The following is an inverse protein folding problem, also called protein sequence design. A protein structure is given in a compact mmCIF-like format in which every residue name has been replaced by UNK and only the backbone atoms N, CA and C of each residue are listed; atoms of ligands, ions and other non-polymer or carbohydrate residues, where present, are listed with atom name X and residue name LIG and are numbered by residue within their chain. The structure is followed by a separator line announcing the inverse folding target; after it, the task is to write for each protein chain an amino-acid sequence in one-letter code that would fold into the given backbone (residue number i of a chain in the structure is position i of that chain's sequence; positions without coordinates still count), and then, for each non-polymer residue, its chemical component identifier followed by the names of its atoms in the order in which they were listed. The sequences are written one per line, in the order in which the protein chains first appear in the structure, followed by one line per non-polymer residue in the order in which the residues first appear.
data_IF_543682008688
#
_entry.id   IF_543682008688
#
_cell.length_a   1.000
_cell.length_b   1.000
_cell.length_c   1.000
_cell.angle_alpha   90.00
_cell.angle_beta   90.00
_cell.angle_gamma   90.00
#
_symmetry.space_group_name_H-M   'P 1'
#
loop_
_entity.id
_entity.type
_entity.pdbx_description
1 polymer ?
#
# COMPACT_ATOMS: atom_id res chain seq x y z
N UNK A 1 -12.67 -15.34 -18.46
CA UNK A 1 -11.42 -14.85 -17.43
C UNK A 1 -10.36 -14.95 -18.41
N UNK A 2 -9.74 -16.33 -19.46
CA UNK A 2 -8.66 -16.31 -20.32
C UNK A 2 -8.84 -15.41 -21.07
N UNK A 3 -9.92 -14.99 -21.96
CA UNK A 3 -9.88 -14.47 -23.13
C UNK A 3 -10.15 -13.02 -22.54
N UNK A 4 -10.85 -12.26 -21.70
CA UNK A 4 -10.44 -11.03 -20.76
C UNK A 4 -9.50 -10.78 -20.45
N UNK A 5 -8.29 -11.54 -20.30
CA UNK A 5 -6.88 -11.24 -19.50
C UNK A 5 -6.47 -10.88 -20.87
N UNK A 6 -6.28 -11.33 -22.17
CA UNK A 6 -5.86 -11.45 -23.33
C UNK A 6 -6.19 -10.31 -23.98
N UNK A 7 -7.17 -9.43 -23.63
CA UNK A 7 -7.50 -8.28 -23.90
C UNK A 7 -6.98 -7.25 -22.95
N UNK A 8 -6.69 -7.68 -21.54
CA UNK A 8 -6.44 -6.40 -20.80
C UNK A 8 -4.77 -6.25 -20.57
N UNK A 9 -4.24 -7.94 -20.82
CA UNK A 9 -2.73 -7.71 -20.43
C UNK A 9 -1.86 -6.79 -21.30
N UNK A 10 -2.27 -6.37 -22.49
CA UNK A 10 -1.48 -5.85 -24.06
C UNK A 10 -1.40 -4.25 -23.06
N UNK A 11 -2.65 -3.96 -23.17
CA UNK A 11 -2.83 -2.47 -22.41
C UNK A 11 -2.32 -2.16 -21.13
N UNK A 12 -2.59 -3.48 -20.00
CA UNK A 12 -1.55 -3.03 -18.73
C UNK A 12 -0.32 -3.31 -18.92
N UNK A 13 -0.02 -4.12 -20.16
CA UNK A 13 1.72 -3.87 -20.53
C UNK A 13 2.11 -2.56 -20.68
N UNK A 14 1.28 -1.69 -22.00
CA UNK A 14 1.54 -1.08 -22.60
C UNK A 14 1.78 0.29 -21.46
N UNK A 15 0.73 0.40 -20.56
CA UNK A 15 0.45 1.01 -19.14
C UNK A 15 2.09 0.63 -18.46
N UNK A 16 2.32 0.14 -17.87
CA UNK A 16 3.53 -0.49 -17.21
C UNK A 16 4.76 -0.07 -18.08
N UNK A 17 5.00 -0.08 -19.26
CA UNK A 17 6.22 0.33 -20.26
C UNK A 17 6.22 1.63 -20.32
N UNK A 18 5.47 2.48 -20.15
CA UNK A 18 5.02 3.77 -20.73
C UNK A 18 5.48 4.25 -19.33
N UNK A 19 5.16 4.05 -18.02
CA UNK A 19 5.37 4.38 -16.51
C UNK A 19 6.79 4.04 -16.09
N UNK A 20 7.25 2.77 -16.87
CA UNK A 20 8.90 2.29 -16.88
C UNK A 20 9.38 2.95 -17.67
N UNK A 21 9.39 3.49 -18.33
CA UNK A 21 10.11 4.66 -19.66
C UNK A 21 9.94 6.07 -19.12
N UNK A 22 8.87 6.28 -18.52
CA UNK A 22 8.91 7.91 -17.77
C UNK A 22 9.53 7.34 -16.73
N UNK A 23 9.95 6.87 -15.75
CA UNK A 23 10.56 6.99 -14.57
C UNK A 23 12.03 6.84 -14.95
N UNK A 24 12.18 6.35 -15.97
CA UNK A 24 13.58 5.50 -16.24
C UNK A 24 14.53 7.41 -17.04
N UNK A 25 13.34 7.92 -17.15
CA UNK A 25 14.19 9.40 -17.76
C UNK A 25 13.62 10.77 -16.54
N UNK A 26 12.88 10.38 -15.97
CA UNK A 26 12.74 11.58 -14.73
C UNK A 26 13.56 10.89 -13.33
N UNK A 27 14.74 11.60 -13.07
CA UNK A 27 15.34 11.05 -11.77
C UNK A 27 14.75 11.26 -10.51
N UNK A 28 14.86 10.83 -9.28
CA UNK A 28 14.63 9.85 -8.10
C UNK A 28 13.06 11.19 -7.35
N UNK A 29 13.19 11.97 -7.79
CA UNK A 29 11.52 13.11 -7.00
C UNK A 29 10.85 12.58 -7.60
N UNK A 30 10.57 11.94 -9.11
CA UNK A 30 9.88 11.43 -9.61
C UNK A 30 8.98 9.62 -9.42
N UNK A 31 10.26 9.39 -8.86
CA UNK A 31 9.65 7.43 -8.08
C UNK A 31 9.08 7.91 -7.18
N UNK A 32 10.01 8.76 -5.88
CA UNK A 32 8.74 9.25 -4.44
C UNK A 32 7.53 10.05 -5.16
N UNK A 33 7.12 10.60 -6.06
CA UNK A 33 5.85 10.72 -6.28
C UNK A 33 5.06 9.61 -6.70
N UNK A 34 5.55 8.80 -7.70
CA UNK A 34 5.04 7.52 -8.01
C UNK A 34 4.27 6.53 -6.25
N UNK A 35 5.49 6.66 -5.42
CA UNK A 35 5.30 6.22 -4.06
C UNK A 35 4.11 6.04 -3.62
N UNK A 36 4.02 8.14 -3.39
CA UNK A 36 2.68 8.85 -2.86
C UNK A 36 1.13 8.26 -3.83
N UNK A 37 1.58 8.20 -4.79
CA UNK A 37 0.68 8.39 -5.34
C UNK A 37 0.12 6.52 -5.50
N UNK A 38 0.70 5.83 -5.37
CA UNK A 38 0.62 4.72 -5.56
C UNK A 38 0.10 4.01 -4.24
N UNK A 39 1.37 4.00 -2.74
CA UNK A 39 0.11 3.90 -2.09
C UNK A 39 -0.75 4.68 -1.20
N UNK A 40 -0.91 5.81 -1.69
CA UNK A 40 -2.40 6.52 -1.54
C UNK A 40 -3.63 5.85 -1.48
N UNK A 41 -3.35 5.31 -3.21
CA UNK A 41 -4.07 4.46 -3.57
C UNK A 41 -4.72 3.36 -3.02
N UNK A 42 -3.87 2.45 -1.95
CA UNK A 42 -3.92 1.55 -1.78
C UNK A 42 -4.73 1.69 0.01
N UNK A 43 -5.18 3.19 0.30
CA UNK A 43 -6.22 3.22 1.09
C UNK A 43 -7.11 4.20 0.93
N UNK A 44 -7.78 4.10 -0.39
CA UNK A 44 -8.82 4.74 -0.87
C UNK A 44 -9.81 4.45 -0.90
N UNK A 45 -9.91 2.89 -0.65
CA UNK A 45 -10.71 2.08 -1.02
C UNK A 45 -10.56 0.28 -0.23
N UNK A 46 -9.24 0.73 0.39
CA UNK A 46 -9.01 -0.59 1.24
C UNK A 46 -9.29 -2.18 0.90
N UNK A 47 -8.96 -1.98 -0.25
CA UNK A 47 -9.53 -3.44 -0.59
C UNK A 47 -10.46 -3.52 -1.92
N UNK A 48 -10.78 -2.04 -2.32
CA UNK A 48 -11.50 -1.88 -3.59
C UNK A 48 -10.72 -1.62 -4.85
N UNK A 49 -11.48 -1.00 -5.69
CA UNK A 49 -10.98 -1.28 -7.51
C UNK A 49 -9.82 -0.72 -7.41
N UNK A 50 -9.97 0.38 -6.38
CA UNK A 50 -8.35 1.60 -6.71
C UNK A 50 -7.00 0.88 -5.97
N UNK A 51 -7.30 0.18 -5.29
CA UNK A 51 -6.79 -0.99 -4.31
C UNK A 51 -5.73 -1.83 -5.18
N UNK A 52 -7.19 -2.37 -5.72
CA UNK A 52 -6.34 -3.56 -6.80
C UNK A 52 -5.94 -3.31 -8.10
N UNK A 53 -6.14 -1.56 -7.99
CA UNK A 53 -5.37 -1.56 -9.64
C UNK A 53 -4.02 -0.92 -9.30
N UNK A 54 -3.95 -0.28 -8.00
CA UNK A 54 -2.38 0.00 -7.41
C UNK A 54 -1.59 -1.87 -7.13
N UNK A 55 -2.53 -2.74 -6.73
CA UNK A 55 -1.82 -3.98 -6.27
C UNK A 55 -1.35 -5.00 -7.47
N UNK A 56 -2.38 -4.62 -8.83
CA UNK A 56 -1.83 -5.10 -10.02
C UNK A 56 -0.53 -4.21 -10.84
N UNK A 57 -1.10 -3.08 -10.81
CA UNK A 57 0.45 -2.31 -11.37
C UNK A 57 1.80 -2.62 -9.90
N UNK A 58 1.85 -3.00 -9.10
CA UNK A 58 2.66 -3.00 -8.32
C UNK A 58 3.37 -4.54 -8.55
N UNK A 59 2.32 -5.30 -8.81
CA UNK A 59 2.93 -7.29 -9.30
C UNK A 59 3.32 -7.10 -10.86
N UNK A 60 2.90 -5.84 -11.59
CA UNK A 60 2.78 -5.97 -13.19
C UNK A 60 4.74 -5.64 -12.81
N UNK A 61 4.79 -4.84 -12.26
CA UNK A 61 6.55 -3.98 -11.78
C UNK A 61 7.36 -4.77 -11.35
N UNK A 62 7.12 -6.28 -10.30
CA UNK A 62 7.93 -7.32 -10.42
C UNK A 62 8.80 -7.61 -11.73
N UNK A 63 7.57 -8.27 -12.17
CA UNK A 63 8.08 -8.86 -14.33
C UNK A 63 9.10 -7.59 -14.73
N UNK A 64 8.74 -6.64 -14.47
CA UNK A 64 9.62 -5.64 -15.29
C UNK A 64 10.96 -5.23 -14.73
N UNK A 65 11.28 -6.17 -13.38
CA UNK A 65 12.59 -5.49 -12.48
C UNK A 65 12.15 -4.62 -11.72
N UNK A 66 11.02 -3.77 -11.78
CA UNK A 66 10.87 -2.22 -10.41
C UNK A 66 10.55 -2.60 -9.40
N UNK A 67 11.36 -3.38 -8.77
CA UNK A 67 10.94 -3.75 -7.36
C UNK A 67 10.72 -2.62 -6.24
N UNK A 68 10.54 -1.31 -6.15
CA UNK A 68 10.67 -0.16 -5.57
C UNK A 68 9.00 -0.05 -5.31
N UNK A 69 8.57 -0.05 -7.00
CA UNK A 69 7.13 0.08 -6.52
C UNK A 69 6.34 -1.17 -6.03
N UNK A 70 6.49 -2.08 -5.53
CA UNK A 70 6.06 -3.23 -4.99
C UNK A 70 6.22 -2.95 -3.25
N UNK A 71 7.44 -2.39 -2.99
CA UNK A 71 7.60 -1.84 -1.56
C UNK A 71 6.90 -0.68 -1.36
N UNK A 72 6.51 0.34 -2.07
CA UNK A 72 5.28 1.40 -2.19
C UNK A 72 4.16 1.03 -1.88
N UNK A 73 3.77 0.17 -2.31
CA UNK A 73 2.31 -0.78 -2.89
C UNK A 73 2.38 -1.13 -1.45
N UNK A 74 3.31 -2.02 -0.81
CA UNK A 74 2.50 -3.47 0.38
C UNK A 74 2.66 -2.15 1.60
N UNK A 75 3.80 -1.23 1.75
CA UNK A 75 3.56 -0.55 3.30
C UNK A 75 2.13 0.52 2.94
N UNK A 76 1.96 0.88 1.99
CA UNK A 76 0.76 1.65 1.73
C UNK A 76 -0.60 0.88 2.02
N UNK A 77 -0.63 -0.44 1.99
CA UNK A 77 -1.71 -1.36 2.06
C UNK A 77 -1.70 -1.19 3.78
N UNK A 78 -0.46 -1.60 4.30
CA UNK A 78 -0.26 -2.02 5.57
C UNK A 78 -0.74 -0.93 6.34
N UNK A 79 -0.29 0.13 6.18
CA UNK A 79 -0.61 1.58 7.06
C UNK A 79 -2.19 1.57 7.66
N UNK A 80 -3.00 1.30 6.55
CA UNK A 80 -4.63 1.96 7.48
C UNK A 80 -4.80 1.17 8.43
N UNK A 81 -4.64 -0.15 8.79
CA UNK A 81 -5.07 -1.16 9.62
C UNK A 81 -4.01 -1.32 11.31
N UNK A 82 -2.81 -0.71 10.45
CA UNK A 82 -2.15 -0.40 11.86
C UNK A 82 -2.34 0.83 12.09
N UNK A 83 -2.87 1.46 11.71
CA UNK A 83 -2.94 3.23 12.00
C UNK A 83 -4.19 3.03 12.63
N UNK A 84 -5.32 2.67 12.47
CA UNK A 84 -6.35 1.88 13.53
C UNK A 84 -6.37 1.29 14.37
N UNK A 85 -5.46 0.16 14.62
CA UNK A 85 -5.09 -0.64 15.87
C UNK A 85 -4.31 0.48 16.77
N UNK A 86 -3.44 1.53 16.39
CA UNK A 86 -2.75 2.19 17.43
C UNK A 86 -3.87 3.44 17.92
N UNK A 87 -4.72 3.87 16.84
CA UNK A 87 -5.79 5.21 17.31
C UNK A 87 -6.80 4.44 18.31
N UNK A 88 -7.31 2.62 17.96
CA UNK A 88 -7.93 2.34 19.12
C UNK A 88 -7.19 1.81 20.27
N UNK A 89 -6.20 1.83 20.33
CA UNK A 89 -5.46 1.39 21.50
C UNK A 89 -4.87 2.28 22.56
N UNK A 90 -4.40 3.84 21.58
CA UNK A 90 -3.78 5.21 22.57
C UNK A 90 -5.00 6.22 22.48
N UNK A 91 -6.16 6.34 21.60
CA UNK A 91 -7.32 7.29 21.72
C UNK A 91 -8.69 6.74 22.52
N UNK A 92 -8.44 6.16 23.01
CA UNK A 92 -9.87 5.33 23.99
C UNK A 92 -10.80 6.24 23.59
N UNK A 93 -10.78 7.53 24.03
CA UNK A 93 -11.93 8.40 23.83
C UNK A 93 -12.64 8.53 22.64
N UNK A 94 -11.87 8.24 21.75
CA UNK A 94 -12.45 8.16 20.25
C UNK A 94 -13.38 7.18 19.83
N UNK A 95 -13.20 6.06 20.19
CA UNK A 95 -13.87 4.99 19.80
C UNK A 95 -14.93 3.91 21.05
N UNK A 96 -15.70 3.30 20.69
CA UNK A 96 -16.57 2.95 21.28
C UNK A 96 -15.81 1.34 21.70
N UNK A 97 -16.49 0.67 22.74
CA UNK A 97 -15.78 -0.44 23.14
C UNK A 97 -16.03 -1.76 22.58
N UNK A 98 -16.68 -1.76 21.59
CA UNK A 98 -16.62 -2.74 20.32
C UNK A 98 -15.53 -2.27 19.40
N UNK A 99 -15.54 -1.31 18.66
CA UNK A 99 -14.39 -0.79 18.00
C UNK A 99 -13.13 -0.88 18.74
N UNK A 100 -12.51 -0.76 19.94
CA UNK A 100 -11.53 -0.91 20.73
C UNK A 100 -11.22 -2.10 20.80
N UNK A 101 -12.33 -3.13 21.16
CA UNK A 101 -11.94 -4.78 20.97
C UNK A 101 -11.98 -5.17 19.71
N UNK A 102 -12.67 -4.66 18.39
CA UNK A 102 -12.03 -5.06 16.83
C UNK A 102 -10.81 -4.37 16.71
N UNK A 103 -10.81 -3.47 16.81
CA UNK A 103 -9.14 -3.06 16.77
C UNK A 103 -7.76 -4.17 16.66
N UNK A 104 -7.73 -4.61 17.90
CA UNK A 104 -6.63 -5.36 17.89
C UNK A 104 -6.12 -6.22 17.15
N UNK A 105 -6.95 -6.79 16.42
CA UNK A 105 -7.12 -7.45 14.87
C UNK A 105 -6.56 -7.23 14.19
N UNK A 106 -6.51 -5.54 14.26
CA UNK A 106 -6.27 -4.39 12.82
C UNK A 106 -4.38 -4.99 13.00
N UNK A 107 -3.98 -4.83 13.85
CA UNK A 107 -2.42 -5.51 14.15
C UNK A 107 -2.13 -6.23 13.36
N UNK A 108 -2.49 -7.48 13.67
CA UNK A 108 -2.24 -8.97 12.84
C UNK A 108 -2.57 -8.52 11.02
N UNK A 109 -3.89 -8.23 11.21
CA UNK A 109 -4.15 -7.79 9.93
C UNK A 109 -3.34 -6.64 8.76
N UNK A 110 -3.02 -5.59 9.63
CA UNK A 110 -1.80 -4.79 8.80
C UNK A 110 0.00 -5.73 8.90
N UNK A 111 0.12 -6.18 9.87
CA UNK A 111 1.11 -6.92 9.68
C UNK A 111 1.09 -8.48 8.20
N UNK A 112 -0.08 -8.81 8.37
CA UNK A 112 0.02 -9.67 7.36
C UNK A 112 -0.74 -8.81 5.96
N UNK A 113 -0.35 -7.68 5.54
CA UNK A 113 -0.74 -7.11 4.24
C UNK A 113 -2.64 -7.29 4.49
N UNK A 114 -3.39 -6.95 5.14
CA UNK A 114 -4.73 -7.26 4.79
C UNK A 114 -5.28 -5.66 5.05
N UNK A 115 -5.29 -4.72 4.48
CA UNK A 115 -5.64 -3.47 4.50
C UNK A 115 -7.37 -3.42 4.75
N UNK A 116 -8.40 -4.13 4.31
CA UNK A 116 -9.96 -4.95 4.76
C UNK A 116 -10.09 -4.53 6.06
N UNK A 117 -9.65 -5.12 6.83
CA UNK A 117 -9.59 -4.31 8.79
C UNK A 117 -10.22 -2.76 8.73
N UNK A 118 -9.54 -2.30 7.66
CA UNK A 118 -10.02 -1.11 8.16
C UNK A 118 -11.28 -0.47 7.89
N UNK A 119 -11.82 -1.03 6.99
CA UNK A 119 -13.10 -1.35 6.67
C UNK A 119 -14.31 -0.79 7.26
N UNK A 120 -14.46 -1.23 8.44
CA UNK A 120 -15.24 -0.63 9.12
C UNK A 120 -15.48 0.34 10.06
N UNK A 121 -13.83 0.80 10.11
CA UNK A 121 -13.80 2.10 10.66
C UNK A 121 -13.95 3.62 9.91
N UNK A 122 -13.66 3.00 8.56
CA UNK A 122 -14.20 3.88 7.47
C UNK A 122 -15.27 4.12 6.99
N UNK A 123 -16.16 2.86 7.34
CA UNK A 123 -17.17 3.16 7.22
C UNK A 123 -18.35 3.97 8.23
N UNK A 124 -17.50 3.71 9.67
CA UNK A 124 -18.49 4.70 10.59
C UNK A 124 -17.87 5.87 10.53
N UNK A 125 -16.55 6.47 10.01
CA UNK A 125 -16.34 7.93 9.76
C UNK A 125 -15.67 8.35 8.47
N UNK A 126 -16.15 7.81 7.76
CA UNK A 126 -15.51 8.09 6.32
C UNK A 126 -14.42 9.28 6.04
N UNK A 127 -15.07 10.37 6.59
CA UNK A 127 -14.48 11.80 6.42
C UNK A 127 -13.30 12.00 7.15
N UNK A 128 -12.88 11.31 8.15
CA UNK A 128 -11.83 11.09 9.05
C UNK A 128 -10.98 10.12 8.36
N UNK A 129 -10.93 9.18 8.56
CA UNK A 129 -10.83 8.20 8.63
C UNK A 129 -9.69 7.76 7.07
N UNK A 130 -10.76 7.94 6.02
CA UNK A 130 -9.96 7.59 4.59
C UNK A 130 -9.01 8.70 4.53
N UNK A 131 -9.63 10.19 4.30
CA UNK A 131 -7.96 10.83 4.38
C UNK A 131 -7.07 10.89 5.08
N UNK A 132 -7.34 10.51 6.79
CA UNK A 132 -5.66 10.11 7.33
C UNK A 132 -5.10 8.92 6.68
N UNK A 133 -5.67 7.80 6.72
CA UNK A 133 -5.18 6.30 5.95
C UNK A 133 -4.69 7.21 4.85
N UNK A 134 -5.05 7.92 3.85
CA UNK A 134 -4.32 8.03 2.37
C UNK A 134 -3.43 9.07 2.72
N UNK A 135 -3.21 9.51 3.39
CA UNK A 135 -1.83 10.58 3.85
C UNK A 135 -0.99 9.83 4.22
N UNK A 136 -1.30 8.93 5.72
CA UNK A 136 -0.45 8.16 6.09
C UNK A 136 0.50 7.33 5.35
N UNK A 137 -0.32 6.31 4.08
CA UNK A 137 0.44 5.74 3.10
C UNK A 137 1.13 6.38 2.15
N UNK A 138 0.62 7.40 2.03
CA UNK A 138 1.04 8.66 0.80
C UNK A 138 2.83 8.78 1.40
N UNK A 139 2.83 9.10 2.43
CA UNK A 139 3.95 9.38 3.16
C UNK A 139 4.63 8.33 3.50
N UNK A 140 4.43 7.24 3.43
CA UNK A 140 5.27 5.85 3.63
C UNK A 140 5.66 5.03 2.61
N UNK A 141 4.87 5.76 1.76
CA UNK A 141 5.12 4.86 0.40
C UNK A 141 6.52 6.13 -0.61
N UNK A 142 5.99 7.17 -0.36
CA UNK A 142 7.18 8.29 -0.43
C UNK A 142 8.34 7.72 0.06
N UNK A 143 8.53 7.84 1.15
CA UNK A 143 9.17 7.58 2.35
C UNK A 143 10.52 5.96 1.58
N UNK A 144 9.60 4.91 1.16
CA UNK A 144 9.85 3.77 1.05
C UNK A 144 10.51 4.01 -0.16
N UNK A 145 10.40 4.84 -1.54
CA UNK A 145 11.24 5.18 -2.64
C UNK A 145 12.17 5.87 -2.56
N UNK A 146 12.38 7.03 -1.55
CA UNK A 146 12.87 7.85 -1.24
C UNK A 146 14.24 7.30 -0.46
N UNK A 147 14.47 6.11 0.39
CA UNK A 147 15.03 5.06 0.74
C UNK A 147 15.60 3.90 0.07
N UNK A 148 15.10 3.99 -0.69
CA UNK A 148 15.15 2.86 -2.12
C UNK A 148 14.80 1.56 -1.44
N UNK A 149 13.71 1.49 -1.12
CA UNK A 149 13.59 0.31 -0.46
C UNK A 149 13.05 -0.87 -1.64
N UNK A 150 13.19 -1.98 -1.78
CA UNK A 150 12.81 -2.90 -2.48
C UNK A 150 12.30 -3.98 -2.42
N UNK A 151 10.99 -4.52 -3.11
CA UNK A 151 10.28 -6.13 -2.69
C UNK A 151 10.16 -7.09 -3.57
N UNK A 152 10.71 -7.82 -3.60
CA UNK A 152 10.67 -9.18 -4.79
C UNK A 152 9.30 -10.02 -4.82
N UNK A 153 8.97 -9.80 -3.67
CA UNK A 153 7.49 -10.78 -3.35
C UNK A 153 6.14 -9.85 -3.29
N UNK A 154 5.23 -10.39 -3.97
CA UNK A 154 3.93 -9.68 -4.48
C UNK A 154 3.12 -9.75 -3.36
N UNK A 155 3.12 -10.34 -2.50
CA UNK A 155 2.46 -10.41 -0.95
C UNK A 155 3.02 -10.89 0.06
N UNK A 156 2.72 -10.85 1.22
CA UNK A 156 3.15 -11.27 2.27
C UNK A 156 3.50 -10.55 3.84
N UNK A 157 2.98 -9.18 3.45
CA UNK A 157 3.23 -8.04 4.89
C UNK A 157 4.73 -8.14 5.97
N UNK A 158 4.71 -8.54 6.88
CA UNK A 158 5.90 -8.86 7.82
C UNK A 158 6.59 -9.81 7.49
N UNK A 159 6.10 -11.11 6.74
CA UNK A 159 6.83 -12.24 6.61
C UNK A 159 7.55 -11.99 5.04
N UNK A 160 7.60 -11.64 4.44
CA UNK A 160 8.46 -11.14 3.26
C UNK A 160 9.80 -9.85 3.79
N UNK A 161 9.53 -9.03 5.10
CA UNK A 161 10.94 -8.96 5.11
C UNK A 161 12.05 -9.12 5.15
N UNK A 162 12.64 -10.25 5.54
CA UNK A 162 13.88 -10.96 4.96
C UNK A 162 14.23 -10.33 3.63
N UNK A 163 13.51 -10.33 2.86
CA UNK A 163 13.84 -10.11 1.42
C UNK A 163 13.16 -8.93 0.91
N UNK A 164 13.03 -8.03 1.72
CA UNK A 164 12.95 -6.59 1.62
C UNK A 164 14.48 -6.12 1.61
N UNK A 165 14.83 -5.25 0.29
CA UNK A 165 15.90 -4.50 0.05
C UNK A 165 15.41 -3.01 1.54
N UNK A 166 17.10 -2.75 2.02
CA UNK A 166 16.75 -1.77 2.79
C UNK A 166 15.48 -2.29 4.08
N UNK A 167 15.66 -3.43 4.55
CA UNK A 167 14.77 -3.47 5.50
C UNK A 167 14.36 -2.59 6.77
N UNK A 168 15.78 -2.19 7.20
CA UNK A 168 15.26 -1.46 8.56
C UNK A 168 14.68 0.10 8.34
N UNK A 169 15.38 0.78 7.15
CA UNK A 169 14.40 1.97 6.41
C UNK A 169 12.75 1.90 6.20
N UNK A 170 12.59 0.77 5.84
CA UNK A 170 11.41 -0.01 5.33
C UNK A 170 10.40 0.09 6.87
N UNK A 171 10.83 -0.33 8.03
CA UNK A 171 10.05 -0.15 9.04
C UNK A 171 10.37 1.06 9.42
N UNK A 172 11.48 2.14 9.35
CA UNK A 172 10.67 3.60 9.64
C UNK A 172 10.39 4.31 8.51
N UNK A 173 10.07 3.88 7.31
CA UNK A 173 8.82 4.70 6.62
C UNK A 173 7.38 3.95 6.60
#
# INVERSE_FOLDING_TARGET
IGLVMCAVNPAMGWINTGISNWLDGMGNTSKVLLGIIVAGMMSVDMGGPVNKAAYVFGTASLATGNFDVMAAVMIGGMVPPIAIALSTTFFKNKWNDEERRNGVVNYIMGLCFISEGAIPYAASDPLRVIPSCIVGSAVAGGLSMAFGCTLRAPHGGVFVFPVVGNWLMYIVA
#
